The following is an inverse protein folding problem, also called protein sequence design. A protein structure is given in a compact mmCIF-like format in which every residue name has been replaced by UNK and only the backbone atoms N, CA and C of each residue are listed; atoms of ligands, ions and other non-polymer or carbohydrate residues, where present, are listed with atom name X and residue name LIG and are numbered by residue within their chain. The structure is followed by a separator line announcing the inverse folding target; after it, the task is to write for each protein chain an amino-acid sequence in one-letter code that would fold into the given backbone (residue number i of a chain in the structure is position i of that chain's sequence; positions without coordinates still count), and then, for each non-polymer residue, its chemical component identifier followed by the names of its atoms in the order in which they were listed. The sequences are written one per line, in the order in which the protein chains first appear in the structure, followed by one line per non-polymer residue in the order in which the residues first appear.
data_IF_574857090368
#
_entry.id   IF_574857090368
#
_cell.length_a   1.000
_cell.length_b   1.000
_cell.length_c   1.000
_cell.angle_alpha   90.00
_cell.angle_beta   90.00
_cell.angle_gamma   90.00
#
_symmetry.space_group_name_H-M   'P 1'
#
loop_
_entity.id
_entity.type
_entity.pdbx_description
1 polymer ?
#
# COMPACT_ATOMS: atom_id res chain seq x y z
N UNK A 1 -34.02 -31.76 15.13
CA UNK A 1 -33.61 -30.58 15.40
C UNK A 1 -32.19 -30.49 13.82
N UNK A 2 -31.96 -29.95 13.10
CA UNK A 2 -30.60 -29.87 12.58
C UNK A 2 -30.24 -28.48 12.47
N UNK A 3 -28.99 -28.11 13.29
CA UNK A 3 -28.51 -26.95 12.98
C UNK A 3 -27.69 -26.79 11.64
N UNK A 4 -28.62 -25.92 11.05
CA UNK A 4 -28.08 -25.56 10.08
C UNK A 4 -26.08 -25.10 10.14
N UNK A 5 -25.03 -26.48 9.22
CA UNK A 5 -23.61 -25.76 8.78
C UNK A 5 -24.08 -25.12 7.95
N UNK A 6 -23.86 -23.69 8.76
CA UNK A 6 -23.45 -22.63 7.61
C UNK A 6 -21.77 -22.71 7.37
N UNK A 7 -21.79 -23.46 6.21
CA UNK A 7 -20.21 -23.98 5.34
C UNK A 7 -20.38 -22.43 5.27
N UNK A 8 -18.88 -22.00 6.05
CA UNK A 8 -18.32 -21.00 5.63
C UNK A 8 -17.84 -21.55 3.96
N UNK A 9 -17.84 -20.49 2.95
CA UNK A 9 -17.59 -20.89 1.52
C UNK A 9 -15.95 -21.19 1.61
N UNK A 10 -15.55 -21.82 0.69
CA UNK A 10 -13.88 -22.04 0.73
C UNK A 10 -12.95 -20.78 1.26
N UNK A 11 -12.33 -20.46 2.32
CA UNK A 11 -11.66 -19.71 2.33
C UNK A 11 -10.61 -19.39 1.61
N UNK A 12 -11.18 -17.95 1.11
CA UNK A 12 -9.76 -17.24 0.33
C UNK A 12 -8.30 -17.99 0.48
N UNK A 13 -7.72 -18.53 -0.41
CA UNK A 13 -6.15 -18.92 0.04
C UNK A 13 -5.06 -17.94 -0.44
N UNK A 14 -4.72 -16.58 0.28
CA UNK A 14 -3.71 -16.08 -0.05
C UNK A 14 -2.53 -16.30 -0.89
N UNK A 15 -2.00 -16.00 -1.66
CA UNK A 15 -0.96 -16.74 -2.31
C UNK A 15 0.26 -15.44 -1.74
N UNK A 16 0.19 -14.01 -1.75
CA UNK A 16 1.49 -13.23 -1.55
C UNK A 16 0.77 -12.13 -0.43
N UNK A 17 1.58 -11.43 0.43
CA UNK A 17 1.18 -10.74 1.60
C UNK A 17 2.27 -9.74 1.47
N UNK A 18 1.67 -8.29 0.45
CA UNK A 18 2.96 -7.34 1.04
C UNK A 18 2.85 -6.57 2.61
N UNK A 19 3.62 -6.58 3.19
CA UNK A 19 4.07 -5.89 4.31
C UNK A 19 4.89 -4.99 3.79
N UNK A 20 5.17 -4.11 2.65
CA UNK A 20 6.09 -3.06 2.20
C UNK A 20 5.47 -1.58 2.92
N UNK A 21 6.17 -0.50 3.05
CA UNK A 21 5.48 0.69 3.12
C UNK A 21 4.86 0.87 1.81
N UNK A 22 4.17 1.96 1.57
CA UNK A 22 3.37 2.91 0.79
C UNK A 22 4.02 4.09 1.75
N UNK A 23 4.61 4.84 0.53
CA UNK A 23 5.42 6.31 0.48
C UNK A 23 4.72 7.30 0.25
N UNK A 24 4.36 8.87 0.20
CA UNK A 24 3.67 9.41 -0.70
C UNK A 24 5.19 10.91 -0.59
N UNK A 25 5.69 10.51 -1.99
CA UNK A 25 6.66 11.68 -1.87
C UNK A 25 6.14 12.79 -2.54
N UNK A 26 7.33 14.02 -1.92
CA UNK A 26 7.37 15.23 -3.10
C UNK A 26 8.50 15.35 -3.56
N UNK A 27 8.06 15.36 -4.99
CA UNK A 27 9.05 15.52 -6.27
C UNK A 27 9.38 17.36 -6.58
N UNK A 28 10.48 17.26 -6.18
CA UNK A 28 10.93 18.94 -6.44
C UNK A 28 12.11 19.15 -7.77
N UNK A 29 11.47 19.55 -8.57
CA UNK A 29 12.35 19.70 -9.93
C UNK A 29 13.28 20.96 -9.91
N UNK A 30 14.64 21.08 -11.09
CA UNK A 30 15.39 22.40 -11.27
C UNK A 30 14.44 23.63 -11.29
N UNK A 31 13.32 23.35 -12.27
CA UNK A 31 12.30 24.62 -13.03
C UNK A 31 11.63 24.83 -11.68
N UNK A 32 11.75 24.28 -10.79
CA UNK A 32 10.32 25.35 -9.49
C UNK A 32 9.29 24.15 -9.46
N UNK A 33 8.74 23.32 -10.75
CA UNK A 33 7.91 22.21 -10.70
C UNK A 33 7.87 21.81 -9.09
N UNK A 34 6.90 21.66 -8.77
CA UNK A 34 6.64 20.15 -7.75
C UNK A 34 5.82 19.85 -7.75
N UNK A 35 5.53 18.46 -8.05
CA UNK A 35 4.99 17.03 -7.30
C UNK A 35 4.49 16.92 -6.31
N UNK A 36 3.44 16.48 -5.77
CA UNK A 36 3.07 16.05 -4.16
C UNK A 36 2.45 14.85 -4.50
N UNK A 37 2.12 14.44 -3.11
CA UNK A 37 1.33 12.82 -3.00
C UNK A 37 1.94 11.66 -4.27
N UNK A 38 2.81 11.89 -4.76
CA UNK A 38 3.68 10.71 -5.61
C UNK A 38 3.49 9.61 -4.82
N UNK A 39 2.46 8.65 -5.13
CA UNK A 39 2.93 7.19 -4.67
C UNK A 39 4.13 6.73 -5.05
N UNK A 40 4.82 6.30 -3.88
CA UNK A 40 6.03 5.32 -4.05
C UNK A 40 6.07 4.25 -2.86
N UNK A 41 7.03 3.10 -3.04
CA UNK A 41 7.45 2.10 -1.88
C UNK A 41 7.16 1.18 -2.61
N UNK A 42 8.39 0.27 -2.45
CA UNK A 42 8.70 -1.14 -3.14
C UNK A 42 7.57 -2.25 -2.74
N UNK A 43 6.80 -1.76 -1.82
CA UNK A 43 5.66 -2.75 -1.44
C UNK A 43 4.69 -2.63 -2.36
N UNK A 44 4.05 -1.16 -2.38
CA UNK A 44 3.20 -0.86 -3.29
C UNK A 44 3.05 -1.08 -4.63
N UNK A 45 4.45 -1.50 -5.28
CA UNK A 45 4.41 -1.72 -6.68
C UNK A 45 4.72 -3.12 -6.60
N UNK A 46 4.82 -3.79 -5.70
CA UNK A 46 5.44 -4.83 -5.90
C UNK A 46 3.81 -6.03 -5.47
N UNK A 47 2.92 -4.98 -4.84
CA UNK A 47 2.00 -5.47 -4.79
C UNK A 47 0.64 -5.80 -5.69
N UNK A 48 0.84 -4.37 -6.60
CA UNK A 48 0.84 -4.26 -8.35
C UNK A 48 1.14 -5.18 -9.01
N UNK A 49 2.53 -5.45 -8.98
CA UNK A 49 2.91 -6.84 -10.07
C UNK A 49 2.41 -7.92 -9.49
N UNK A 50 1.86 -8.46 -8.19
CA UNK A 50 1.39 -9.25 -7.74
C UNK A 50 -0.12 -9.43 -8.57
N UNK A 51 -0.89 -7.90 -8.27
CA UNK A 51 -1.83 -8.56 -9.34
C UNK A 51 -2.21 -8.37 -10.43
N UNK A 52 -1.25 -7.94 -11.25
CA UNK A 52 -0.89 -7.87 -12.67
C UNK A 52 -0.78 -9.28 -13.01
N UNK A 53 0.19 -10.56 -12.27
CA UNK A 53 0.71 -11.91 -12.35
C UNK A 53 -0.60 -12.62 -12.66
N UNK A 54 -1.34 -12.57 -11.89
CA UNK A 54 -2.94 -13.08 -11.50
C UNK A 54 -4.03 -12.47 -12.21
N UNK A 55 -4.00 -11.71 -12.98
CA UNK A 55 -5.01 -11.16 -14.17
C UNK A 55 -5.31 -12.22 -15.18
N UNK A 56 -4.77 -13.16 -15.04
CA UNK A 56 -5.15 -14.25 -16.30
C UNK A 56 -6.32 -15.30 -15.43
N UNK A 57 -5.89 -15.43 -14.45
CA UNK A 57 -6.95 -16.10 -13.34
C UNK A 57 -7.77 -15.57 -12.88
N UNK A 58 -8.30 -13.80 -13.13
CA UNK A 58 -8.87 -13.51 -12.49
C UNK A 58 -9.14 -13.51 -11.15
N UNK A 59 -8.10 -13.81 -10.21
CA UNK A 59 -8.05 -14.28 -8.71
C UNK A 59 -7.30 -12.87 -7.99
N UNK A 60 -7.83 -11.64 -7.96
CA UNK A 60 -7.15 -10.43 -6.92
C UNK A 60 -7.49 -10.37 -5.92
N UNK A 61 -8.06 -11.28 -5.34
CA UNK A 61 -8.29 -11.38 -4.03
C UNK A 61 -7.80 -11.99 -3.77
N UNK A 62 -6.95 -13.01 -3.53
CA UNK A 62 -5.20 -13.62 -3.48
C UNK A 62 -3.96 -12.86 -3.33
N UNK A 63 -4.24 -11.66 -3.45
CA UNK A 63 -2.87 -10.68 -2.99
C UNK A 63 -3.41 -10.39 -2.19
N UNK A 64 -2.76 -9.94 -1.15
CA UNK A 64 -3.26 -8.98 0.22
C UNK A 64 -2.14 -8.05 0.07
N UNK A 65 -2.39 -7.17 0.61
CA UNK A 65 -1.55 -5.54 1.28
C UNK A 65 -2.17 -5.22 2.58
N UNK A 66 -1.31 -4.65 3.46
CA UNK A 66 -1.04 -4.02 4.77
C UNK A 66 -0.87 -3.24 4.35
N UNK A 67 -1.81 -1.70 4.53
CA UNK A 67 -1.73 -0.49 3.75
C UNK A 67 -2.02 0.62 5.21
N UNK A 68 -0.51 0.91 5.92
CA UNK A 68 -0.88 1.75 6.87
C UNK A 68 -0.80 3.13 6.90
N UNK A 69 -1.85 3.97 6.69
CA UNK A 69 -1.48 5.75 6.40
C UNK A 69 -2.16 6.15 7.45
N UNK A 70 -2.07 7.97 7.45
CA UNK A 70 -1.99 9.17 8.39
C UNK A 70 -2.94 9.42 8.07
N UNK A 71 -3.45 10.56 8.84
CA UNK A 71 -4.41 11.55 8.84
C UNK A 71 -4.83 12.45 7.23
N UNK A 72 -3.20 11.75 6.44
CA UNK A 72 -3.42 13.25 5.78
C UNK A 72 -2.84 11.92 4.14
N UNK A 73 -3.21 11.05 4.22
CA UNK A 73 -3.61 9.89 2.65
C UNK A 73 -4.55 10.29 1.91
N UNK A 74 -4.02 10.35 0.49
CA UNK A 74 -5.25 11.18 -0.24
C UNK A 74 -6.51 10.04 -0.54
N UNK A 75 -7.71 10.55 -0.64
CA UNK A 75 -8.82 10.13 -0.74
C UNK A 75 -8.67 9.15 -2.28
N UNK A 76 -8.10 10.23 -3.28
CA UNK A 76 -8.06 9.30 -4.69
C UNK A 76 -7.53 8.58 -4.53
N UNK A 77 -6.21 8.40 -3.55
CA UNK A 77 -5.40 7.38 -4.13
C UNK A 77 -5.47 5.98 -3.19
N UNK A 78 -6.53 5.69 -1.39
CA UNK A 78 -7.03 5.17 -0.93
C UNK A 78 -8.31 4.39 -2.41
N UNK A 79 -8.87 5.15 -2.79
CA UNK A 79 -9.76 4.86 -3.90
C UNK A 79 -9.21 4.09 -5.40
N UNK A 80 -8.23 4.49 -5.64
CA UNK A 80 -7.21 3.34 -6.51
C UNK A 80 -6.98 2.15 -5.60
N UNK A 81 -6.61 2.08 -4.80
CA UNK A 81 -6.14 0.65 -3.80
C UNK A 81 -7.15 0.02 -3.48
N UNK A 82 -8.21 0.74 -3.29
CA UNK A 82 -9.40 0.02 -3.39
C UNK A 82 -9.93 -1.06 -4.44
N UNK A 83 -10.25 -0.52 -5.42
CA UNK A 83 -10.12 -0.40 -7.22
C UNK A 83 -9.53 -1.82 -7.57
N UNK A 84 -8.48 -1.84 -7.02
CA UNK A 84 -7.33 -3.30 -7.24
C UNK A 84 -8.18 -4.30 -7.36
N UNK A 85 -9.18 -4.91 -6.24
CA UNK A 85 -10.09 -5.52 -5.93
C UNK A 85 -8.83 -6.58 -4.81
N UNK A 86 -7.94 -6.13 -4.58
CA UNK A 86 -7.16 -6.82 -3.41
C UNK A 86 -7.71 -7.37 -2.04
N UNK A 87 -7.11 -8.02 -1.76
CA UNK A 87 -7.52 -8.25 0.17
C UNK A 87 -6.74 -7.66 0.48
N UNK A 88 -7.43 -5.76 0.91
CA UNK A 88 -6.65 -4.90 1.07
C UNK A 88 -7.00 -4.85 2.55
N UNK A 89 -5.72 -4.79 3.91
CA UNK A 89 -6.09 -3.92 5.31
C UNK A 89 -5.27 -2.73 5.08
N UNK A 90 -6.23 -1.82 4.60
CA UNK A 90 -6.22 -0.24 5.30
C UNK A 90 -6.54 0.26 6.27
N UNK A 91 -5.51 0.40 6.96
CA UNK A 91 -5.50 0.94 9.01
C UNK A 91 -5.05 2.87 8.62
N UNK A 92 -6.00 3.02 8.77
CA UNK A 92 -5.76 5.09 9.26
C UNK A 92 -5.53 5.25 10.56
N UNK A 93 -4.45 5.71 10.70
CA UNK A 93 -3.90 6.36 11.99
C UNK A 93 -4.02 7.77 11.94
N UNK A 94 -5.29 8.17 12.75
CA UNK A 94 -5.71 9.85 12.75
C UNK A 94 -4.39 10.51 13.96
N UNK A 95 -3.73 10.26 14.51
CA UNK A 95 -2.88 10.63 15.46
C UNK A 95 -1.53 11.20 14.21
N UNK A 96 -1.03 10.38 13.38
CA UNK A 96 -0.10 10.81 12.50
C UNK A 96 -0.57 11.12 11.46
N UNK A 97 0.74 11.25 10.52
CA UNK A 97 0.69 11.95 9.18
C UNK A 97 1.18 10.23 8.83
N UNK A 98 0.86 10.35 7.04
CA UNK A 98 1.48 9.62 6.19
C UNK A 98 3.33 9.19 6.26
N UNK A 99 3.46 8.00 5.80
CA UNK A 99 4.74 7.90 5.39
C UNK A 99 5.19 9.02 4.18
N UNK A 100 5.92 9.86 4.69
CA UNK A 100 6.39 10.90 2.96
C UNK A 100 7.78 10.72 3.23
N UNK A 101 8.38 10.90 1.26
CA UNK A 101 9.78 11.07 1.49
C UNK A 101 9.82 12.56 0.20
N UNK A 102 10.78 12.98 0.38
CA UNK A 102 11.17 14.45 -0.25
C UNK A 102 12.31 13.50 -1.50
N UNK A 103 11.88 13.40 -2.78
CA UNK A 103 12.75 13.71 -4.19
C UNK A 103 13.01 14.97 -4.26
N UNK A 104 14.58 16.14 -4.40
CA UNK A 104 14.75 16.57 -4.88
C UNK A 104 15.70 16.91 -5.33
N UNK A 105 15.56 16.96 -6.96
CA UNK A 105 16.52 17.21 -7.87
C UNK A 105 17.52 17.94 -8.18
N UNK A 106 18.93 17.92 -8.01
CA UNK A 106 19.98 19.28 -7.76
C UNK A 106 20.81 19.07 -9.30
N UNK A 107 19.90 20.00 -10.20
CA UNK A 107 20.57 20.56 -11.71
C UNK A 107 19.87 19.32 -12.58
N UNK A 108 19.82 20.07 -13.60
CA UNK A 108 19.34 19.30 -15.14
C UNK A 108 19.68 17.98 -15.46
N UNK A 109 20.25 17.63 -14.85
CA UNK A 109 20.71 16.28 -15.35
C UNK A 109 19.95 14.84 -14.65
N UNK A 110 19.55 15.49 -13.88
CA UNK A 110 18.64 14.24 -12.69
C UNK A 110 19.51 12.86 -12.28
N UNK A 111 20.20 13.48 -11.82
CA UNK A 111 21.38 12.40 -11.82
C UNK A 111 21.76 12.30 -10.35
N UNK A 112 21.74 14.46 -9.29
CA UNK A 112 22.03 14.17 -8.55
C UNK A 112 20.47 14.84 -7.49
N UNK A 113 20.19 13.84 -6.72
CA UNK A 113 19.33 13.67 -5.78
C UNK A 113 19.01 13.22 -4.28
N UNK A 114 18.53 13.92 -3.75
CA UNK A 114 18.50 13.36 -1.84
C UNK A 114 17.18 12.72 -1.97
N UNK A 115 17.01 11.88 -0.87
CA UNK A 115 15.69 10.63 -0.69
C UNK A 115 15.21 11.18 0.64
N UNK A 116 15.25 11.68 1.76
CA UNK A 116 14.89 11.74 3.00
C UNK A 116 13.49 11.67 3.16
N UNK A 117 13.22 10.63 4.27
CA UNK A 117 11.87 10.86 4.88
C UNK A 117 11.18 12.07 5.54
N UNK A 118 10.30 12.73 5.30
CA UNK A 118 9.45 13.83 5.56
C UNK A 118 8.98 13.92 7.32
N UNK A 119 8.30 12.72 7.64
CA UNK A 119 7.53 12.38 8.71
C UNK A 119 8.44 10.81 8.75
N UNK A 120 7.85 10.54 10.27
CA UNK A 120 8.38 9.27 10.40
C UNK A 120 7.65 8.09 9.86
N UNK A 121 8.67 7.10 9.22
CA UNK A 121 7.52 6.22 8.57
C UNK A 121 6.55 5.29 9.00
N UNK A 122 5.62 4.82 8.90
CA UNK A 122 4.43 3.85 9.34
C UNK A 122 4.85 2.82 8.24
N UNK A 123 5.43 1.86 9.37
CA UNK A 123 5.76 0.31 9.02
C UNK A 123 5.02 -0.71 9.39
N UNK A 124 4.35 -1.33 8.41
CA UNK A 124 3.65 -2.52 8.23
C UNK A 124 4.76 -3.99 8.86
N UNK A 125 3.81 -4.19 10.11
CA UNK A 125 4.54 -5.53 10.45
C UNK A 125 3.75 -6.63 10.81
N UNK A 126 4.54 -7.81 10.78
CA UNK A 126 3.45 -9.27 10.51
C UNK A 126 2.51 -9.19 11.69
N UNK A 127 2.78 -8.56 12.91
CA UNK A 127 1.64 -8.41 13.86
C UNK A 127 0.64 -7.48 13.46
N UNK A 128 0.18 -7.22 12.22
CA UNK A 128 -1.10 -5.91 11.70
C UNK A 128 -1.68 -7.06 11.41
N UNK A 129 -1.30 -8.40 10.63
CA UNK A 129 -2.07 -9.78 10.34
C UNK A 129 -3.14 -10.23 11.67
N UNK A 130 -2.52 -9.79 12.79
CA UNK A 130 -3.26 -10.88 13.54
C UNK A 130 -4.76 -10.26 13.71
N UNK A 131 -5.60 -11.26 13.92
CA UNK A 131 -7.51 -10.66 14.03
C UNK A 131 -7.96 -10.86 12.64
N UNK A 132 -6.78 -10.54 11.57
CA UNK A 132 -8.04 -10.70 10.01
C UNK A 132 -7.53 -11.88 9.33
N UNK A 133 -8.98 -12.71 9.54
CA UNK A 133 -9.16 -14.15 9.10
C UNK A 133 -8.40 -14.46 7.47
N UNK A 134 -8.71 -13.33 6.65
CA UNK A 134 -8.62 -13.25 5.30
C UNK A 134 -6.86 -13.16 4.84
N UNK A 135 -5.93 -13.07 6.03
CA UNK A 135 -4.63 -12.51 5.95
C UNK A 135 -3.95 -13.39 6.61
N UNK A 136 -4.15 -14.43 7.61
CA UNK A 136 -3.26 -15.25 8.66
C UNK A 136 -2.08 -15.98 7.77
N UNK A 137 -1.29 -15.88 8.57
CA UNK A 137 -0.17 -16.50 8.45
C UNK A 137 -0.10 -17.45 9.20
#
# INVERSE_FOLDING_TARGET
MNSLDLSTGPETQIRFISLGMVVLDEIRFPNGKTLFDVPDGSGLYSTLGARIAVAETTEPEKIGSVVLAGRDFPNSLQAVLRDWGLNLLFKMDSSRLSTRGLIEYKGTNFKDRTFPYTTPPLQPMPSDLRGNPNLRS
#
